data_IF_474963206341
#
_entry.id   IF_474963206341
#
_cell.length_a   1.000
_cell.length_b   1.000
_cell.length_c   1.000
_cell.angle_alpha   90.00
_cell.angle_beta   90.00
_cell.angle_gamma   90.00
#
_symmetry.space_group_name_H-M   'P 1'
#
loop_
_entity.id
_entity.type
_entity.pdbx_description
1 polymer ?
#
# COMPACT_ATOMS: atom_id res chain seq x y z
N UNK A 1 0.18 32.97 -33.80
CA UNK A 1 -1.32 32.90 -33.34
C UNK A 1 -1.30 32.06 -32.17
N UNK A 2 -1.89 33.21 -31.51
CA UNK A 2 -2.06 32.68 -29.98
C UNK A 2 -2.85 31.42 -29.36
N UNK A 3 -2.09 30.85 -28.49
CA UNK A 3 -2.86 29.80 -28.53
C UNK A 3 -2.89 29.34 -26.87
N UNK A 4 -3.00 29.89 -26.28
CA UNK A 4 -3.52 29.42 -24.65
C UNK A 4 -4.84 29.23 -24.92
N UNK A 5 -5.46 28.30 -24.91
CA UNK A 5 -7.10 27.81 -24.68
C UNK A 5 -7.63 28.18 -23.42
N UNK A 6 -8.32 29.10 -23.69
CA UNK A 6 -9.17 29.35 -21.89
C UNK A 6 -10.61 29.49 -21.84
N UNK A 7 -10.96 28.57 -21.18
CA UNK A 7 -12.07 28.40 -20.78
C UNK A 7 -12.98 28.26 -19.50
N UNK A 8 -14.11 28.99 -19.66
CA UNK A 8 -14.44 29.05 -18.00
C UNK A 8 -15.47 27.62 -17.69
N UNK A 9 -15.14 27.45 -16.18
CA UNK A 9 -15.64 26.06 -16.29
C UNK A 9 -17.31 26.57 -15.09
N UNK A 10 -17.97 25.06 -14.64
CA UNK A 10 -19.18 26.34 -14.16
C UNK A 10 -18.97 26.80 -12.67
N UNK A 11 -17.73 26.86 -12.04
CA UNK A 11 -17.44 27.27 -11.18
C UNK A 11 -17.01 29.08 -11.51
N UNK A 12 -16.70 29.55 -12.53
CA UNK A 12 -16.12 30.26 -12.88
C UNK A 12 -14.69 30.93 -12.92
N UNK A 13 -14.16 29.56 -12.53
CA UNK A 13 -12.00 29.67 -12.32
C UNK A 13 -12.05 29.70 -14.23
N UNK A 14 -11.09 30.84 -14.64
CA UNK A 14 -10.76 30.01 -16.31
C UNK A 14 -9.67 29.81 -15.69
N UNK A 15 -9.39 28.77 -16.76
CA UNK A 15 -8.10 27.87 -17.15
C UNK A 15 -7.22 27.68 -17.93
N UNK A 16 -6.07 28.07 -18.33
CA UNK A 16 -5.34 28.24 -19.25
C UNK A 16 -4.54 26.78 -19.34
N UNK A 17 -4.29 26.36 -20.79
CA UNK A 17 -3.90 25.16 -21.04
C UNK A 17 -2.40 25.95 -22.09
N UNK A 18 -1.31 25.68 -21.40
CA UNK A 18 -0.03 25.84 -22.07
C UNK A 18 0.28 25.15 -23.00
N UNK A 19 0.62 25.23 -24.54
CA UNK A 19 0.06 25.01 -25.90
C UNK A 19 1.36 23.84 -25.69
N UNK A 20 2.37 24.25 -25.74
CA UNK A 20 4.09 23.73 -25.30
C UNK A 20 4.13 23.34 -23.91
N UNK A 21 4.43 22.04 -23.87
CA UNK A 21 4.84 21.69 -22.58
C UNK A 21 6.60 21.35 -22.71
N UNK A 22 7.28 21.37 -21.39
CA UNK A 22 8.76 20.92 -21.25
C UNK A 22 9.14 20.37 -22.04
N UNK A 23 9.97 20.07 -22.79
CA UNK A 23 10.83 18.75 -23.40
C UNK A 23 11.16 17.67 -22.42
N UNK A 24 11.85 18.70 -21.47
CA UNK A 24 12.05 17.75 -20.23
C UNK A 24 11.66 18.00 -18.80
N UNK A 25 11.21 16.69 -18.35
CA UNK A 25 9.87 16.88 -17.05
C UNK A 25 10.93 16.23 -15.99
N UNK A 26 12.38 16.12 -16.28
CA UNK A 26 12.91 15.20 -14.77
C UNK A 26 13.16 16.07 -13.49
N UNK A 27 12.98 17.47 -13.72
CA UNK A 27 12.86 18.15 -12.34
C UNK A 27 11.32 18.55 -11.71
N UNK A 28 10.58 17.62 -12.24
CA UNK A 28 9.37 17.92 -12.10
C UNK A 28 9.33 16.49 -11.15
N UNK A 29 8.83 16.53 -9.75
CA UNK A 29 8.41 15.75 -8.39
C UNK A 29 7.66 14.95 -9.14
N UNK A 30 7.87 13.58 -9.03
CA UNK A 30 6.97 12.69 -9.18
C UNK A 30 5.95 12.58 -7.89
N UNK A 31 4.94 12.45 -8.29
CA UNK A 31 3.94 12.51 -6.97
C UNK A 31 3.95 11.38 -6.50
N UNK A 32 3.64 11.22 -4.98
CA UNK A 32 4.06 10.19 -4.35
C UNK A 32 5.39 9.65 -3.95
N UNK A 33 6.26 10.21 -4.91
CA UNK A 33 7.45 9.87 -4.59
C UNK A 33 8.52 10.46 -3.21
N UNK A 34 8.84 9.44 -2.16
CA UNK A 34 9.37 9.70 -1.47
C UNK A 34 10.67 8.79 -1.34
N UNK A 35 12.05 9.66 -1.40
CA UNK A 35 12.88 9.48 -1.17
C UNK A 35 13.84 9.57 0.09
N UNK A 36 13.47 8.98 1.00
CA UNK A 36 14.32 8.85 2.35
C UNK A 36 14.96 7.86 2.51
N UNK A 37 15.89 8.08 3.10
CA UNK A 37 17.20 6.61 4.01
C UNK A 37 16.52 6.30 4.95
N UNK A 38 17.47 5.30 5.91
CA UNK A 38 17.60 4.90 6.76
C UNK A 38 17.14 5.94 8.06
N UNK A 39 18.08 7.15 7.82
CA UNK A 39 18.45 7.82 9.05
C UNK A 39 17.15 8.68 9.17
N UNK A 40 16.38 9.02 8.23
CA UNK A 40 15.36 10.01 7.99
C UNK A 40 13.87 9.14 8.59
N UNK A 41 13.94 7.71 8.87
CA UNK A 41 12.97 6.76 9.21
C UNK A 41 12.65 7.35 10.29
N UNK A 42 11.29 7.97 11.06
CA UNK A 42 11.21 8.22 12.38
C UNK A 42 9.79 7.36 13.03
N UNK A 43 10.51 6.77 14.30
CA UNK A 43 10.12 5.60 14.70
C UNK A 43 8.61 6.42 15.73
N UNK A 44 7.06 5.24 15.77
CA UNK A 44 5.89 5.92 16.09
C UNK A 44 5.23 6.81 14.74
N UNK A 45 6.05 7.17 13.97
CA UNK A 45 4.89 7.79 12.99
C UNK A 45 3.95 6.89 12.59
N UNK A 46 2.85 7.40 11.88
CA UNK A 46 1.43 7.25 11.80
C UNK A 46 1.23 8.02 10.72
N UNK A 47 0.45 7.21 9.76
CA UNK A 47 0.05 7.75 8.26
C UNK A 47 -1.05 6.70 8.22
N UNK A 48 -2.54 7.37 7.84
CA UNK A 48 -3.75 6.45 7.30
C UNK A 48 -3.68 7.13 5.70
N UNK A 49 -4.24 5.83 5.09
CA UNK A 49 -4.93 5.75 3.77
C UNK A 49 -6.21 6.33 3.68
N UNK A 50 -6.29 6.87 2.57
CA UNK A 50 -8.00 6.95 2.29
C UNK A 50 -8.65 5.92 2.04
N UNK A 51 -9.86 5.34 1.87
CA UNK A 51 -10.78 4.93 1.87
C UNK A 51 -11.01 4.07 0.60
N UNK A 52 -11.20 2.77 0.60
CA UNK A 52 -11.52 2.47 -0.93
C UNK A 52 -12.96 0.80 -0.38
N UNK A 53 -13.57 1.41 -1.31
CA UNK A 53 -14.81 0.76 -1.45
C UNK A 53 -14.05 -0.83 -2.53
N UNK A 54 -14.20 -1.62 -1.83
CA UNK A 54 -14.04 -3.33 -3.04
C UNK A 54 -14.72 -3.57 -4.02
N UNK A 55 -15.16 -3.16 -5.27
CA UNK A 55 -16.24 -3.96 -6.01
C UNK A 55 -16.10 -5.06 -6.33
N UNK A 56 -16.94 -5.52 -6.80
CA UNK A 56 -16.84 -7.10 -7.19
C UNK A 56 -16.04 -7.48 -8.48
N UNK A 57 -16.21 -6.47 -9.04
CA UNK A 57 -15.16 -6.47 -10.83
C UNK A 57 -13.83 -6.52 -10.37
N UNK A 58 -13.04 -5.88 -9.06
CA UNK A 58 -11.84 -5.77 -8.98
C UNK A 58 -11.69 -7.20 -8.43
N UNK A 59 -12.61 -7.42 -7.38
CA UNK A 59 -12.18 -8.94 -6.76
C UNK A 59 -12.36 -10.47 -7.17
N UNK A 60 -13.13 -10.37 -8.81
CA UNK A 60 -13.46 -11.52 -9.88
C UNK A 60 -12.14 -11.35 -10.74
N UNK A 61 -11.66 -10.13 -10.79
CA UNK A 61 -10.50 -9.92 -11.24
C UNK A 61 -9.56 -10.43 -10.83
N UNK A 62 -9.33 -10.14 -9.45
CA UNK A 62 -7.89 -10.12 -8.50
C UNK A 62 -8.17 -12.01 -8.73
N UNK A 63 -9.11 -12.48 -8.53
CA UNK A 63 -9.06 -13.81 -8.45
C UNK A 63 -8.90 -14.70 -9.20
N UNK A 64 -9.22 -14.05 -10.48
CA UNK A 64 -8.71 -14.79 -12.28
C UNK A 64 -7.21 -14.44 -11.90
N UNK A 65 -6.15 -13.63 -11.64
CA UNK A 65 -5.14 -13.75 -11.71
C UNK A 65 -4.25 -13.69 -10.96
N UNK A 66 -4.82 -14.86 -9.67
CA UNK A 66 -3.66 -15.20 -8.43
C UNK A 66 -4.38 -16.67 -8.62
N UNK A 67 -5.47 -17.05 -9.64
CA UNK A 67 -6.15 -18.43 -9.65
C UNK A 67 -6.56 -18.55 -8.07
N UNK A 68 -7.21 -17.81 -7.27
CA UNK A 68 -8.37 -18.18 -6.14
C UNK A 68 -9.68 -18.34 -6.37
N UNK A 69 -9.93 -19.89 -6.86
CA UNK A 69 -11.19 -20.42 -7.33
C UNK A 69 -12.17 -21.12 -5.98
N UNK A 70 -11.70 -21.09 -4.94
CA UNK A 70 -12.14 -21.30 -3.53
C UNK A 70 -13.78 -20.49 -3.94
N UNK A 71 -14.77 -21.92 -3.53
CA UNK A 71 -16.22 -21.50 -3.12
C UNK A 71 -16.67 -20.12 -2.41
N UNK A 72 -16.25 -19.75 -1.53
CA UNK A 72 -16.51 -18.73 -0.57
C UNK A 72 -15.77 -17.37 -1.67
N UNK A 73 -14.95 -17.26 -2.46
CA UNK A 73 -15.08 -16.21 -3.07
C UNK A 73 -14.95 -15.92 -4.40
N UNK A 74 -15.05 -16.95 -5.25
CA UNK A 74 -15.74 -17.16 -6.60
C UNK A 74 -17.62 -18.07 -6.51
N UNK A 75 -18.03 -18.17 -6.09
CA UNK A 75 -19.34 -18.72 -6.15
C UNK A 75 -20.65 -18.22 -5.29
N UNK A 76 -21.21 -17.10 -5.98
CA UNK A 76 -22.40 -16.50 -4.94
C UNK A 76 -23.34 -18.04 -4.66
N UNK A 77 -23.65 -18.73 -5.63
CA UNK A 77 -24.18 -19.61 -4.94
C UNK A 77 -24.56 -20.21 -4.00
N UNK A 78 -23.07 -20.79 -3.74
CA UNK A 78 -22.48 -21.60 -2.58
C UNK A 78 -22.50 -20.75 -1.43
N UNK A 79 -21.79 -19.59 -1.48
CA UNK A 79 -21.49 -18.66 -0.34
C UNK A 79 -22.68 -18.28 0.06
N UNK A 80 -23.65 -17.92 -0.78
CA UNK A 80 -25.35 -17.61 0.27
C UNK A 80 -26.08 -18.58 0.55
N UNK A 81 -26.25 -20.15 0.03
CA UNK A 81 -26.52 -20.92 0.49
C UNK A 81 -26.02 -21.81 1.56
N UNK A 82 -25.50 -22.51 1.16
CA UNK A 82 -24.15 -23.18 1.59
C UNK A 82 -23.00 -22.73 2.46
N UNK A 83 -22.41 -21.76 2.26
CA UNK A 83 -21.25 -20.87 2.89
C UNK A 83 -21.86 -20.34 4.41
N UNK A 84 -21.03 -20.04 5.39
CA UNK A 84 -20.87 -19.47 6.63
C UNK A 84 -21.52 -18.78 6.70
N UNK A 85 -20.81 -17.28 6.12
CA UNK A 85 -21.10 -16.23 6.42
C UNK A 85 -22.33 -15.71 5.08
N UNK A 86 -22.75 -16.37 4.68
CA UNK A 86 -23.96 -16.22 3.55
C UNK A 86 -24.32 -15.07 2.60
N UNK A 87 -22.67 -14.47 2.70
CA UNK A 87 -21.89 -13.54 1.69
C UNK A 87 -20.77 -14.03 1.13
N UNK A 88 -20.39 -13.79 -0.12
CA UNK A 88 -18.72 -14.07 -0.97
C UNK A 88 -17.89 -13.06 -0.11
N UNK A 89 -16.78 -13.50 -0.01
CA UNK A 89 -15.54 -12.86 0.27
C UNK A 89 -14.55 -12.33 -0.14
N UNK A 90 -13.93 -10.89 -0.43
CA UNK A 90 -13.01 -10.86 -0.66
C UNK A 90 -12.03 -12.15 -0.03
N UNK A 91 -10.92 -12.74 -1.31
CA UNK A 91 -9.70 -13.29 -1.39
C UNK A 91 -8.55 -12.30 -0.20
N UNK A 92 -8.49 -13.17 1.02
CA UNK A 92 -7.08 -12.93 1.72
C UNK A 92 -6.06 -12.02 1.09
N UNK A 93 -6.11 -12.58 0.24
CA UNK A 93 -4.51 -12.31 -0.66
C UNK A 93 -4.88 -10.81 -1.09
N UNK A 94 -5.72 -10.68 -1.44
CA UNK A 94 -6.34 -9.00 -2.08
C UNK A 94 -7.09 -8.07 -1.04
N UNK A 95 -7.45 -8.60 0.60
CA UNK A 95 -7.06 -7.85 1.52
C UNK A 95 -6.12 -7.30 2.09
N UNK A 96 -5.29 -8.26 1.85
CA UNK A 96 -3.56 -8.06 2.09
C UNK A 96 -2.87 -7.01 0.89
N UNK A 97 -2.84 -7.41 -0.40
CA UNK A 97 -2.15 -6.36 -0.77
C UNK A 97 -2.92 -5.28 -1.17
N UNK A 98 -4.15 -4.84 -1.36
CA UNK A 98 -4.42 -3.74 -1.18
C UNK A 98 -4.75 -3.02 -0.03
N UNK A 99 -4.60 -3.97 1.34
CA UNK A 99 -4.06 -2.85 2.33
C UNK A 99 -3.13 -2.49 2.49
N UNK A 100 -1.62 -2.97 1.99
CA UNK A 100 -0.25 -2.41 1.93
C UNK A 100 -0.09 -1.40 0.48
N UNK A 101 -1.22 -1.18 0.00
CA UNK A 101 -0.84 -0.68 -1.46
C UNK A 101 -1.48 0.60 -1.36
N UNK A 102 -2.73 0.27 -0.12
CA UNK A 102 -3.13 1.83 -0.05
C UNK A 102 -2.05 2.93 0.96
N UNK A 103 -1.09 2.47 1.31
CA UNK A 103 -0.15 3.28 2.12
C UNK A 103 1.22 3.02 1.75
N UNK A 104 1.39 2.50 0.57
CA UNK A 104 2.53 1.90 0.11
C UNK A 104 3.39 3.47 -0.26
N UNK A 105 4.48 3.32 -0.15
CA UNK A 105 5.67 4.82 -1.00
C UNK A 105 6.29 4.11 -1.69
N UNK A 106 6.95 5.27 -2.63
CA UNK A 106 7.19 5.16 -3.64
C UNK A 106 8.96 5.29 -3.53
N UNK A 107 9.20 4.74 -2.40
CA UNK A 107 10.67 5.27 -2.07
C UNK A 107 11.92 4.27 -2.65
N UNK A 108 12.46 4.92 -3.82
CA UNK A 108 13.50 4.02 -4.28
C UNK A 108 14.34 3.48 -3.74
N UNK A 109 14.82 4.04 -1.91
CA UNK A 109 15.92 3.74 -1.57
C UNK A 109 15.02 2.55 0.26
N UNK A 110 13.93 1.82 -0.23
CA UNK A 110 13.61 1.43 0.55
C UNK A 110 12.73 -0.34 -0.37
N UNK A 111 13.16 -1.03 -0.31
CA UNK A 111 12.61 -2.46 -0.67
C UNK A 111 11.91 -3.28 0.27
N UNK A 112 10.74 -4.36 0.06
CA UNK A 112 10.11 -5.18 0.82
C UNK A 112 11.24 -6.37 1.23
N UNK A 113 11.78 -7.09 2.63
CA UNK A 113 12.18 -7.63 2.71
C UNK A 113 11.81 -9.07 3.49
N UNK A 114 10.40 -8.79 3.52
CA UNK A 114 9.61 -10.08 4.38
C UNK A 114 8.29 -9.31 5.12
N UNK A 115 7.33 -10.28 5.53
CA UNK A 115 6.56 -10.13 6.11
C UNK A 115 6.35 -10.88 7.60
N UNK A 116 5.82 -10.58 8.84
CA UNK A 116 5.53 -11.42 9.85
C UNK A 116 4.35 -11.22 10.54
N UNK A 117 3.78 -12.53 11.36
CA UNK A 117 2.58 -12.01 11.71
C UNK A 117 1.75 -11.51 11.22
N UNK A 118 1.32 -11.83 9.72
CA UNK A 118 0.40 -11.94 8.70
C UNK A 118 -1.09 -12.52 9.61
N UNK A 119 -1.72 -11.78 9.99
CA UNK A 119 -3.33 -12.63 10.67
C UNK A 119 -4.71 -11.61 9.60
N UNK A 120 -5.31 -12.61 9.20
CA UNK A 120 -6.75 -12.25 8.45
C UNK A 120 -7.47 -12.39 10.05
N UNK A 121 -7.93 -11.20 10.47
CA UNK A 121 -8.70 -11.10 11.83
C UNK A 121 -10.12 -11.65 11.75
N UNK A 122 -10.90 -10.72 10.47
CA UNK A 122 -12.40 -10.72 10.41
C UNK A 122 -12.70 -11.00 8.76
N UNK A 123 -13.94 -11.31 8.22
CA UNK A 123 -14.18 -11.27 6.85
C UNK A 123 -13.80 -9.92 6.57
N UNK A 124 -14.05 -9.93 5.47
CA UNK A 124 -14.18 -8.77 4.42
C UNK A 124 -15.02 -9.45 2.85
N UNK A 125 -16.10 -8.49 2.87
CA UNK A 125 -17.27 -8.69 1.82
C UNK A 125 -16.86 -8.15 0.66
N UNK A 126 -17.35 -8.25 -0.59
CA UNK A 126 -17.72 -7.75 -1.39
C UNK A 126 -18.40 -6.59 -1.06
N UNK A 127 -18.14 -5.17 -1.91
CA UNK A 127 -18.82 -4.23 -1.10
C UNK A 127 -18.18 -3.17 0.04
N UNK A 128 -17.29 -3.93 0.65
CA UNK A 128 -16.81 -3.19 1.85
C UNK A 128 -15.85 -2.36 1.45
N UNK A 129 -15.44 -1.13 2.70
CA UNK A 129 -14.75 0.03 2.38
C UNK A 129 -13.52 -0.12 3.31
N UNK A 130 -12.34 -0.18 3.19
CA UNK A 130 -11.04 -0.38 3.71
C UNK A 130 -10.70 0.78 3.73
N UNK A 131 -9.73 0.40 4.97
CA UNK A 131 -8.18 1.69 5.11
C UNK A 131 -7.70 1.14 5.50
N UNK A 132 -6.29 2.01 5.73
CA UNK A 132 -5.19 1.19 6.43
C UNK A 132 -4.54 2.26 6.92
N UNK A 133 -3.64 1.66 8.17
CA UNK A 133 -2.77 2.73 9.37
C UNK A 133 -1.65 1.77 9.45
N UNK A 134 -0.59 2.29 8.88
CA UNK A 134 0.71 2.14 8.76
C UNK A 134 1.42 2.98 9.90
N UNK A 135 2.25 2.58 10.26
CA UNK A 135 3.15 2.63 11.95
C UNK A 135 4.26 2.21 11.59
N UNK A 136 6.05 3.30 11.65
CA UNK A 136 7.01 2.71 11.81
C UNK A 136 7.21 2.56 13.24
N UNK A 137 7.58 0.96 13.59
CA UNK A 137 7.58 0.05 15.16
C UNK A 137 9.07 0.04 15.69
N UNK A 138 10.28 -0.05 14.72
CA UNK A 138 11.27 -0.26 14.89
C UNK A 138 12.38 -0.21 14.04
N UNK A 139 13.81 0.11 14.10
CA UNK A 139 14.68 0.29 13.28
C UNK A 139 16.09 -0.36 13.65
N UNK A 140 16.80 -1.23 12.89
CA UNK A 140 17.98 -1.63 12.95
C UNK A 140 19.06 -1.80 12.46
N UNK A 141 20.24 -1.12 12.35
CA UNK A 141 21.33 -1.69 11.58
C UNK A 141 21.15 -2.94 11.09
N UNK A 142 21.60 -3.61 9.99
CA UNK A 142 22.23 -4.79 9.51
C UNK A 142 22.95 -5.08 8.27
N UNK A 143 23.28 -4.19 7.30
CA UNK A 143 24.35 -4.83 6.23
C UNK A 143 24.98 -2.93 6.54
N UNK A 144 26.13 -3.61 5.91
CA UNK A 144 26.88 -2.42 5.42
C UNK A 144 26.29 -1.06 4.41
N UNK A 145 25.30 -1.40 4.02
CA UNK A 145 24.99 -0.56 3.00
C UNK A 145 23.35 -0.28 3.45
N UNK A 146 22.87 -1.32 4.53
CA UNK A 146 21.64 -0.92 4.87
C UNK A 146 20.79 -1.71 6.26
N UNK A 147 19.51 -0.58 6.74
CA UNK A 147 19.51 -1.48 7.67
C UNK A 147 17.74 -1.42 7.46
N UNK A 148 17.25 -2.45 8.98
CA UNK A 148 15.81 -2.93 8.43
C UNK A 148 14.91 -2.09 9.05
N UNK A 149 13.81 -2.43 9.16
CA UNK A 149 12.53 -0.96 9.48
C UNK A 149 11.92 -2.13 9.57
N UNK A 150 10.92 -2.17 11.03
CA UNK A 150 9.67 -2.80 10.61
C UNK A 150 8.71 -1.98 11.01
N UNK A 151 7.34 -1.87 10.41
CA UNK A 151 6.50 -1.25 10.14
C UNK A 151 4.81 -2.29 10.37
N UNK A 152 4.37 -2.15 11.18
CA UNK A 152 2.91 -2.69 11.10
C UNK A 152 2.05 -1.96 10.25
N UNK A 153 1.06 -2.70 9.68
CA UNK A 153 -0.34 -2.59 8.89
C UNK A 153 -1.34 -2.89 9.45
N UNK A 154 -2.32 -2.34 9.70
CA UNK A 154 -3.26 -2.34 10.34
C UNK A 154 -4.77 -2.11 9.28
N UNK A 155 -5.46 -3.14 8.50
CA UNK A 155 -6.20 -2.94 7.98
C UNK A 155 -7.74 -2.66 8.45
N UNK A 156 -8.62 -1.95 8.07
CA UNK A 156 -9.94 -1.51 9.23
C UNK A 156 -10.68 -1.57 8.21
N UNK A 157 -11.77 -1.88 8.59
CA UNK A 157 -13.39 -1.92 7.54
C UNK A 157 -14.45 -1.02 8.18
N UNK A 158 -15.15 -0.26 7.25
CA UNK A 158 -16.44 0.31 8.17
C UNK A 158 -15.64 1.45 8.96
N UNK A 159 -16.20 1.50 10.42
CA UNK A 159 -16.39 2.37 11.28
C UNK A 159 -15.12 2.32 12.61
N UNK A 160 -14.35 1.41 11.80
CA UNK A 160 -13.03 0.91 12.51
C UNK A 160 -13.14 -0.50 13.06
N UNK A 161 -13.45 -1.48 12.21
CA UNK A 161 -13.11 -2.74 12.65
C UNK A 161 -11.55 -3.39 11.64
N UNK A 162 -11.03 -4.27 12.93
CA UNK A 162 -9.96 -4.27 12.38
C UNK A 162 -10.04 -5.47 11.53
N UNK A 163 -9.26 -5.46 10.24
CA UNK A 163 -9.86 -7.53 9.62
C UNK A 163 -8.11 -7.51 9.09
N UNK A 164 -7.59 -7.06 9.06
CA UNK A 164 -6.06 -7.37 9.10
C UNK A 164 -5.14 -6.73 9.86
N UNK A 165 -3.80 -7.86 10.42
CA UNK A 165 -2.68 -7.32 10.84
C UNK A 165 -1.50 -7.63 10.05
N UNK A 166 -0.54 -7.09 9.91
CA UNK A 166 1.06 -7.69 9.77
C UNK A 166 2.10 -6.64 9.90
N UNK A 167 3.01 -7.28 10.20
CA UNK A 167 4.58 -6.49 10.10
C UNK A 167 5.46 -7.09 9.26
N UNK A 168 5.63 -5.99 8.15
CA UNK A 168 6.43 -5.54 7.21
C UNK A 168 7.99 -5.08 7.56
N UNK A 169 8.94 -6.21 7.05
CA UNK A 169 10.11 -5.84 7.16
C UNK A 169 10.88 -5.13 5.84
N UNK A 170 11.46 -3.39 6.63
CA UNK A 170 11.82 -3.18 5.20
C UNK A 170 12.98 -3.16 4.88
N UNK A 171 13.84 -3.41 4.13
CA UNK A 171 15.80 -2.65 4.03
C UNK A 171 15.46 -1.54 3.29
N UNK A 172 16.16 -0.96 4.13
CA UNK A 172 16.23 0.70 3.69
C UNK A 172 17.75 1.01 3.59
N UNK A 173 18.26 1.88 2.35
CA UNK A 173 19.65 1.96 2.30
C UNK A 173 19.65 3.76 3.81
N UNK A 174 21.03 3.31 3.75
CA UNK A 174 22.15 4.54 4.82
C UNK A 174 22.03 5.67 3.48
N UNK A 175 22.22 7.09 4.11
CA UNK A 175 22.81 7.93 3.51
C UNK A 175 24.32 7.63 3.11
N UNK A 176 25.07 7.40 4.02
CA UNK A 176 26.22 6.74 3.77
C UNK A 176 26.44 5.44 4.01
N UNK A 177 27.16 4.27 3.75
CA UNK A 177 27.84 3.22 3.92
C UNK A 177 28.22 3.32 5.28
N UNK A 178 28.11 2.33 6.23
CA UNK A 178 28.22 1.94 7.47
C UNK A 178 29.50 1.36 7.94
N UNK A 179 30.17 1.68 8.67
CA UNK A 179 31.66 0.74 8.71
C UNK A 179 30.87 -1.03 10.04
N UNK A 180 30.32 -1.43 8.93
CA UNK A 180 29.72 -2.30 10.16
C UNK A 180 30.41 -4.02 9.88
N UNK A 181 31.63 -3.70 10.80
CA UNK A 181 32.40 -5.60 11.62
C UNK A 181 30.80 -6.16 11.57
N UNK A 182 30.64 -7.19 10.71
CA UNK A 182 30.03 -8.39 10.84
C UNK A 182 29.77 -8.83 11.68
N UNK A 183 28.51 -8.40 12.94
CA UNK A 183 28.27 -9.51 14.34
C UNK A 183 28.38 -10.95 14.32
N UNK A 184 28.18 -11.34 13.25
CA UNK A 184 28.01 -12.68 12.67
C UNK A 184 29.19 -13.44 12.23
N UNK A 185 30.96 -12.67 12.55
CA UNK A 185 31.89 -13.75 12.61
C UNK A 185 32.33 -14.48 13.31
N UNK A 186 31.62 -14.24 14.58
CA UNK A 186 32.07 -15.12 15.78
C UNK A 186 31.07 -16.38 15.80
N UNK A 187 30.96 -17.52 15.32
CA UNK A 187 31.03 -18.57 15.62
C UNK A 187 30.99 -19.76 15.38
#
# INVERSE_FOLDING_TARGET
>A
MNKDFKYKNTVGIESTYPKDMPEDHSNIPVWNSENWFYEDVIIDHKIRSLRRTISEGEAMQFNGMVLDMHPYVGDEHFAKNEGLFKKRLVAGAMVFSYGLGLVATNCVNSFSYGYDRLRFIKPVFIGDTIYTIRKNMEKKPKYEKMGLVRTSYEVFKGKGEIVLYCEHLHSVLYKKPQDFKDQFEKK
#
